data_IF_022679146206
#
_entry.id   IF_022679146206
#
_cell.length_a   1.000
_cell.length_b   1.000
_cell.length_c   1.000
_cell.angle_alpha   90.00
_cell.angle_beta   90.00
_cell.angle_gamma   90.00
#
_symmetry.space_group_name_H-M   'P 1'
#
loop_
_entity.id
_entity.type
_entity.pdbx_description
1 polymer ?
#
# COMPACT_ATOMS: atom_id res chain seq x y z
N UNK A 1 -17.37 6.37 10.98
CA UNK A 1 -16.62 6.90 10.25
C UNK A 1 -15.57 5.83 9.78
N UNK A 2 -14.66 6.77 8.74
CA UNK A 2 -14.09 5.55 7.93
C UNK A 2 -12.38 5.68 8.16
N UNK A 3 -12.20 4.33 8.06
CA UNK A 3 -10.55 3.72 8.26
C UNK A 3 -10.07 3.53 6.91
N UNK A 4 -8.75 4.72 6.62
CA UNK A 4 -7.92 3.83 5.48
C UNK A 4 -7.00 3.72 5.55
N UNK A 5 -5.98 2.83 4.92
CA UNK A 5 -4.85 2.64 4.45
C UNK A 5 -4.26 3.76 3.83
N UNK A 6 -3.22 4.29 3.75
CA UNK A 6 -2.33 5.33 2.75
C UNK A 6 -0.93 5.00 2.70
N UNK A 7 -0.40 4.33 1.35
CA UNK A 7 1.02 4.15 1.52
C UNK A 7 1.53 4.61 0.00
N UNK A 8 2.93 5.64 1.05
CA UNK A 8 3.99 6.49 0.15
C UNK A 8 4.93 4.94 -0.35
N UNK A 9 5.31 5.12 -1.33
CA UNK A 9 6.58 4.22 -1.82
C UNK A 9 7.26 4.80 -2.55
N UNK A 10 8.52 5.11 -1.55
CA UNK A 10 9.65 5.38 -1.82
C UNK A 10 10.67 4.42 -1.86
N UNK A 11 11.44 5.18 -2.54
CA UNK A 11 12.44 3.90 -3.31
C UNK A 11 13.99 3.47 -2.57
N UNK A 12 13.22 4.06 -1.51
CA UNK A 12 14.04 3.78 0.01
C UNK A 12 13.38 3.21 1.44
N UNK A 13 12.22 3.95 0.97
CA UNK A 13 11.50 3.89 2.52
C UNK A 13 10.05 3.65 2.08
N UNK A 14 9.20 2.78 2.75
CA UNK A 14 7.80 2.87 2.85
C UNK A 14 7.51 3.34 4.29
N UNK A 15 6.46 4.09 3.40
CA UNK A 15 5.83 4.89 4.59
C UNK A 15 4.21 4.38 4.55
N UNK A 16 3.69 3.91 5.83
CA UNK A 16 2.59 3.21 5.87
C UNK A 16 1.50 3.82 6.96
N UNK A 17 0.29 4.80 6.24
CA UNK A 17 0.01 5.62 7.22
C UNK A 17 -1.74 5.32 7.80
N UNK A 18 -2.19 4.96 8.93
CA UNK A 18 -3.48 4.72 9.15
C UNK A 18 -4.04 6.11 9.41
N UNK A 19 -5.30 6.09 8.08
CA UNK A 19 -6.35 7.30 8.88
C UNK A 19 -7.35 7.05 9.01
N UNK A 20 -8.03 8.04 10.05
CA UNK A 20 -9.37 7.98 10.46
C UNK A 20 -9.93 9.34 9.78
N UNK A 21 -10.74 8.55 9.14
CA UNK A 21 -11.11 10.22 7.90
C UNK A 21 -10.19 10.54 7.34
N UNK A 22 -10.01 11.84 7.94
CA UNK A 22 -8.70 12.78 6.64
C UNK A 22 -7.92 12.84 7.90
N UNK A 23 -8.01 12.62 9.26
CA UNK A 23 -6.79 12.61 10.19
C UNK A 23 -5.97 11.63 10.28
N UNK A 24 -4.76 11.68 10.21
CA UNK A 24 -3.52 10.30 10.39
C UNK A 24 -3.51 10.32 11.94
N UNK A 25 -3.60 8.76 11.69
CA UNK A 25 -3.84 8.36 13.70
C UNK A 25 -2.20 8.11 14.16
N UNK A 26 -1.55 7.06 12.87
CA UNK A 26 -0.08 6.65 12.78
C UNK A 26 0.00 6.21 11.74
N UNK A 27 1.75 6.40 11.53
CA UNK A 27 2.87 6.31 10.50
C UNK A 27 3.71 5.22 10.61
N UNK A 28 3.82 4.40 10.01
CA UNK A 28 5.01 3.24 10.44
C UNK A 28 5.54 3.79 9.19
N UNK A 29 7.00 3.64 9.27
CA UNK A 29 8.46 3.57 7.89
C UNK A 29 9.24 2.80 8.30
N UNK A 30 8.96 1.86 6.89
CA UNK A 30 10.14 0.57 7.01
C UNK A 30 11.25 0.83 5.59
N UNK A 31 11.67 -0.17 5.75
CA UNK A 31 12.47 -0.03 4.82
C UNK A 31 11.75 -0.48 2.93
N UNK A 32 12.07 -0.45 2.21
CA UNK A 32 11.85 -0.72 0.99
C UNK A 32 12.58 -1.57 0.16
N UNK A 33 11.74 -2.85 -0.40
CA UNK A 33 12.20 -3.66 -1.23
C UNK A 33 12.52 -3.40 -2.37
N UNK A 34 12.37 -2.20 -2.95
CA UNK A 34 12.32 -1.58 -4.65
C UNK A 34 13.39 -2.21 -5.53
N UNK A 35 14.01 -2.72 -5.54
CA UNK A 35 15.22 -3.17 -6.12
C UNK A 35 14.57 -5.12 -6.14
N UNK A 36 13.98 -5.35 -5.60
CA UNK A 36 13.67 -6.77 -5.50
C UNK A 36 12.36 -7.24 -6.26
N UNK A 37 12.15 -8.03 -5.89
CA UNK A 37 10.32 -8.11 -6.49
C UNK A 37 9.41 -7.67 -5.79
N UNK A 38 8.51 -7.47 -6.10
CA UNK A 38 7.11 -6.69 -5.93
C UNK A 38 6.37 -7.75 -4.80
N UNK A 39 6.61 -9.04 -4.18
CA UNK A 39 5.74 -9.60 -3.65
C UNK A 39 6.35 -9.57 -2.76
N UNK A 40 7.31 -9.14 -2.22
CA UNK A 40 8.04 -8.93 -1.17
C UNK A 40 7.66 -7.33 -0.20
N UNK A 41 7.37 -6.45 -1.72
CA UNK A 41 6.38 -5.79 -0.88
C UNK A 41 5.40 -5.55 -0.32
N UNK A 42 4.49 -6.69 -1.60
CA UNK A 42 3.12 -6.89 -0.89
C UNK A 42 3.21 -7.62 0.67
N UNK A 43 4.38 -8.30 0.89
CA UNK A 43 4.27 -8.74 2.57
C UNK A 43 4.75 -7.99 3.73
N UNK A 44 5.53 -7.10 3.54
CA UNK A 44 5.64 -5.46 4.01
C UNK A 44 4.32 -5.05 4.35
N UNK A 45 3.63 -4.76 2.90
CA UNK A 45 2.18 -4.08 3.29
C UNK A 45 1.30 -5.07 4.54
N UNK A 46 1.22 -6.53 3.98
CA UNK A 46 0.49 -7.56 4.84
C UNK A 46 0.37 -7.31 6.30
N UNK A 47 1.81 -7.32 6.32
CA UNK A 47 2.09 -6.88 8.07
C UNK A 47 2.12 -5.81 8.72
N UNK A 48 2.12 -4.98 8.17
CA UNK A 48 2.16 -3.29 8.25
C UNK A 48 1.05 -2.81 8.28
N UNK A 49 -0.19 -3.46 7.50
CA UNK A 49 -1.69 -3.20 7.76
C UNK A 49 -1.90 -3.72 9.10
N UNK A 50 -1.80 -4.94 8.75
CA UNK A 50 -2.41 -6.08 10.47
C UNK A 50 -1.80 -5.24 11.63
N UNK A 51 -0.77 -4.73 11.17
CA UNK A 51 -0.22 -4.04 12.98
C UNK A 51 -0.93 -3.05 13.12
N UNK A 52 -1.03 -1.83 11.90
CA UNK A 52 -1.95 -0.58 11.79
C UNK A 52 -3.04 -1.05 12.44
N UNK A 53 -4.00 -2.08 11.58
CA UNK A 53 -5.18 -2.31 12.25
C UNK A 53 -5.49 -2.53 13.63
N UNK A 54 -4.84 -3.40 14.07
CA UNK A 54 -4.67 -4.18 15.08
C UNK A 54 -3.91 -2.94 16.78
N UNK A 55 -3.01 -2.80 16.47
CA UNK A 55 -3.18 -1.17 17.03
C UNK A 55 -3.84 -0.07 16.92
N UNK A 56 -4.88 0.09 15.89
CA UNK A 56 -5.65 1.26 16.16
C UNK A 56 -7.12 0.88 16.77
N UNK A 57 -7.51 -0.80 16.86
CA UNK A 57 -8.59 -1.43 17.37
C UNK A 57 -9.57 -1.23 16.63
N UNK A 58 -9.12 -0.84 14.92
CA UNK A 58 -10.41 -0.81 14.05
C UNK A 58 -10.84 -2.56 13.72
N UNK A 59 -11.95 -2.25 13.09
CA UNK A 59 -12.54 -3.58 12.84
C UNK A 59 -12.30 -4.23 11.08
N UNK A 60 -12.12 -3.06 10.29
CA UNK A 60 -12.10 -2.52 8.98
C UNK A 60 -11.77 -1.39 8.55
N UNK A 61 -10.90 -1.81 7.41
CA UNK A 61 -10.90 -0.41 6.59
C UNK A 61 -11.74 0.05 5.49
N UNK A 62 -12.10 0.74 4.78
CA UNK A 62 -12.86 1.23 3.69
C UNK A 62 -11.68 1.43 2.69
N UNK A 63 -10.83 1.39 2.76
CA UNK A 63 -9.85 1.23 1.33
C UNK A 63 -8.42 1.23 1.81
N UNK A 64 -7.79 1.25 0.94
CA UNK A 64 -6.10 1.31 0.33
C UNK A 64 -6.11 2.56 -0.93
N UNK A 65 -5.37 3.51 -0.32
CA UNK A 65 -4.46 4.41 -0.89
C UNK A 65 -3.11 4.34 -1.54
N UNK A 66 -2.31 4.09 -2.64
CA UNK A 66 -1.16 4.21 -3.03
C UNK A 66 -0.60 4.83 -3.69
N UNK A 67 0.50 5.39 -3.29
CA UNK A 67 1.29 6.36 -4.46
C UNK A 67 2.67 5.70 -4.64
N UNK A 68 2.66 5.29 -6.23
CA UNK A 68 4.02 4.64 -6.53
C UNK A 68 4.63 5.36 -7.71
N UNK A 69 6.04 5.67 -8.13
CA UNK A 69 6.45 5.85 -9.03
C UNK A 69 6.24 5.34 -10.14
N UNK A 70 5.50 5.56 -11.54
CA UNK A 70 5.44 5.61 -12.56
C UNK A 70 4.41 6.07 -13.47
N UNK A 71 3.59 5.31 -14.28
CA UNK A 71 2.52 5.77 -15.12
C UNK A 71 1.60 4.75 -14.74
N UNK A 72 0.22 5.58 -14.00
CA UNK A 72 -0.72 4.90 -13.27
C UNK A 72 -2.33 5.03 -14.27
N UNK A 73 -2.72 4.23 -14.61
CA UNK A 73 -4.16 4.19 -14.89
C UNK A 73 -4.91 4.37 -13.36
N UNK A 74 -5.30 5.52 -13.03
CA UNK A 74 -6.15 5.55 -11.84
C UNK A 74 -7.73 5.28 -11.51
N UNK A 75 -7.90 4.98 -13.11
CA UNK A 75 -9.23 4.85 -13.06
C UNK A 75 -9.66 3.21 -12.83
N UNK A 76 -8.68 2.51 -13.67
CA UNK A 76 -8.69 0.96 -13.20
C UNK A 76 -7.71 0.95 -12.15
N UNK A 77 -6.54 1.69 -11.38
CA UNK A 77 -6.00 1.07 -10.44
C UNK A 77 -4.68 -0.17 -10.73
N UNK A 78 -4.11 0.56 -12.48
CA UNK A 78 -3.57 -0.28 -13.12
C UNK A 78 -2.12 0.42 -13.10
N UNK A 79 -1.28 -0.56 -12.69
CA UNK A 79 0.60 0.49 -12.91
C UNK A 79 0.19 0.09 -14.70
N UNK A 80 0.81 1.31 -15.54
CA UNK A 80 1.06 0.89 -17.12
C UNK A 80 2.26 0.93 -17.42
N UNK A 81 3.33 1.63 -16.61
CA UNK A 81 4.64 1.29 -17.17
C UNK A 81 5.46 2.30 -15.44
N UNK A 82 6.55 1.21 -15.65
CA UNK A 82 7.67 2.00 -14.03
C UNK A 82 9.05 2.02 -14.40
N UNK A 83 9.81 2.74 -14.18
CA UNK A 83 11.42 2.39 -14.12
C UNK A 83 11.68 1.38 -13.72
N UNK A 84 12.94 1.50 -13.20
CA UNK A 84 13.80 0.19 -12.86
C UNK A 84 13.05 -0.15 -11.07
N UNK A 85 12.40 1.07 -10.46
CA UNK A 85 12.09 0.51 -8.62
C UNK A 85 10.83 -0.11 -9.36
N UNK A 86 10.57 -1.78 -8.53
CA UNK A 86 9.60 -1.89 -8.36
C UNK A 86 9.15 -2.82 -10.46
N UNK A 87 10.16 -2.85 -10.53
CA UNK A 87 9.87 -3.06 -12.09
C UNK A 87 8.67 -4.05 -12.73
N UNK A 88 8.47 -5.10 -11.98
CA UNK A 88 7.58 -6.44 -11.82
C UNK A 88 6.06 -5.87 -11.02
N UNK A 89 6.10 -4.97 -11.00
CA UNK A 89 4.62 -4.39 -10.06
C UNK A 89 3.20 -4.46 -11.49
N UNK A 90 4.10 -3.85 -12.24
CA UNK A 90 2.90 -3.13 -13.94
C UNK A 90 2.23 -4.78 -14.40
N UNK A 91 2.85 -6.11 -13.92
CA UNK A 91 2.12 -7.56 -14.18
C UNK A 91 1.38 -7.48 -12.82
N UNK A 92 0.59 -6.55 -11.73
CA UNK A 92 0.61 -7.25 -10.64
C UNK A 92 -1.57 -6.47 -10.62
N UNK A 93 -2.19 -7.42 -10.40
CA UNK A 93 -3.63 -6.68 -9.82
C UNK A 93 -3.81 -6.04 -8.41
N UNK A 94 -3.69 -4.81 -8.20
CA UNK A 94 -4.02 -4.06 -6.84
C UNK A 94 -5.56 -4.39 -6.57
N UNK A 95 -6.40 -4.68 -7.56
CA UNK A 95 -7.61 -4.37 -6.96
C UNK A 95 -8.17 -5.88 -6.53
N UNK A 96 -7.43 -7.12 -7.08
CA UNK A 96 -8.03 -8.51 -6.41
C UNK A 96 -7.06 -8.40 -5.56
N UNK A 97 -6.01 -8.31 -5.23
CA UNK A 97 -5.27 -8.00 -3.66
C UNK A 97 -5.74 -7.21 -2.42
N UNK A 98 -6.50 -6.49 -3.05
CA UNK A 98 -7.12 -5.34 -2.22
C UNK A 98 -8.01 -6.27 -1.86
N UNK A 99 -9.44 -6.60 -2.52
CA UNK A 99 -10.35 -7.39 -2.60
C UNK A 99 -10.28 -8.62 -1.15
N UNK A 100 -9.27 -9.60 -1.93
CA UNK A 100 -9.21 -10.54 -1.46
C UNK A 100 -8.62 -10.47 -0.16
N UNK A 101 -8.02 -9.55 0.72
CA UNK A 101 -7.52 -9.68 1.70
C UNK A 101 -7.65 -8.43 3.01
N UNK A 102 -8.85 -7.02 2.21
CA UNK A 102 -8.72 -6.00 3.44
C UNK A 102 -10.39 -5.66 2.70
N UNK A 103 -10.99 -6.06 1.98
CA UNK A 103 -12.48 -5.64 1.88
C UNK A 103 -13.63 -6.70 1.69
#
# INVERSE_FOLDING_TARGET
>A
MKNYIVIDMGGTRLKIGFFRNTQLMKCNVVSSCAQENFENTLRIFDAEIKALIELQNASSIAGIGLSMPGIIDTKDNKILSINDKYSDAVSFDLNSWAKEHWN
#
